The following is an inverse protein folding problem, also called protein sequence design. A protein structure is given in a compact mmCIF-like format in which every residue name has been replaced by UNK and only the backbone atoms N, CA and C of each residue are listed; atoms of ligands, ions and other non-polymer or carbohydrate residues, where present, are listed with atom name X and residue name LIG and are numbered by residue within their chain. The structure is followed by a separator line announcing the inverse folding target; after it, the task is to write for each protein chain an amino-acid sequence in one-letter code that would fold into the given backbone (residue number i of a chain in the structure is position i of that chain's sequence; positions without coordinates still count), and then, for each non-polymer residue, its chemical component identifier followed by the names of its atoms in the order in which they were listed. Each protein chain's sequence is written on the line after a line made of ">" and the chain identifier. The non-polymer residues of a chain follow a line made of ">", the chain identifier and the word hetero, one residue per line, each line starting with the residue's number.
data_IF_474727528791
#
_entry.id   IF_474727528791
#
_cell.length_a   1.000
_cell.length_b   1.000
_cell.length_c   1.000
_cell.angle_alpha   90.00
_cell.angle_beta   90.00
_cell.angle_gamma   90.00
#
_symmetry.space_group_name_H-M   'P 1'
#
loop_
_entity.id
_entity.type
_entity.pdbx_description
1 polymer ?
#
# COMPACT_ATOMS: atom_id res chain seq x y z
N UNK A 1 -1.51 20.11 -20.91
CA UNK A 1 -0.77 20.43 -20.17
C UNK A 1 -1.02 21.99 -19.67
N UNK A 2 -2.15 22.07 -19.26
CA UNK A 2 -2.83 22.87 -18.45
C UNK A 2 -2.72 23.02 -17.20
N UNK A 3 -1.41 22.44 -16.16
CA UNK A 3 -1.24 22.64 -14.79
C UNK A 3 -0.01 23.37 -14.51
N UNK A 4 -0.53 23.70 -13.33
CA UNK A 4 0.97 24.58 -12.41
C UNK A 4 2.07 23.67 -12.44
N UNK A 5 3.19 23.70 -12.52
CA UNK A 5 4.73 23.28 -12.04
C UNK A 5 4.88 22.74 -10.82
N UNK A 6 5.46 22.00 -10.51
CA UNK A 6 5.56 22.13 -9.00
C UNK A 6 4.47 21.86 -7.48
N UNK A 7 2.79 21.75 -7.98
CA UNK A 7 2.32 21.23 -7.40
C UNK A 7 1.80 19.80 -7.21
N UNK A 8 1.84 19.12 -8.25
CA UNK A 8 1.45 17.90 -7.67
C UNK A 8 2.97 17.10 -7.35
N UNK A 9 2.78 16.38 -6.52
CA UNK A 9 4.12 15.38 -6.00
C UNK A 9 4.96 15.44 -5.83
N UNK A 10 5.05 17.22 -5.13
CA UNK A 10 6.06 17.54 -4.82
C UNK A 10 6.50 17.65 -3.55
N UNK A 11 7.60 17.90 -3.18
CA UNK A 11 7.71 17.33 -1.86
C UNK A 11 9.21 18.06 -1.12
N UNK A 12 9.30 18.87 0.11
CA UNK A 12 10.30 20.15 0.38
C UNK A 12 11.26 19.22 0.95
N UNK A 13 12.50 19.33 0.51
CA UNK A 13 13.72 18.74 2.13
C UNK A 13 13.84 19.38 2.84
N UNK A 14 13.67 18.59 3.98
CA UNK A 14 13.88 19.19 5.56
C UNK A 14 15.31 18.98 5.30
N UNK A 15 15.96 19.68 6.26
CA UNK A 15 17.47 20.27 7.02
C UNK A 15 17.45 19.02 7.65
N UNK A 16 16.64 18.30 8.52
CA UNK A 16 17.52 16.92 9.48
C UNK A 16 17.39 15.92 8.70
N UNK A 17 16.69 15.81 7.61
CA UNK A 17 16.60 14.60 6.84
C UNK A 17 17.30 14.41 5.84
N UNK A 18 17.62 15.43 5.13
CA UNK A 18 18.34 15.81 3.58
C UNK A 18 17.75 15.20 2.79
N UNK A 19 17.99 15.13 1.67
CA UNK A 19 17.93 14.45 0.44
C UNK A 19 17.18 13.41 0.31
N UNK A 20 18.06 12.59 1.20
CA UNK A 20 17.80 11.19 1.11
C UNK A 20 16.15 10.73 2.05
N UNK A 21 16.29 11.15 3.40
CA UNK A 21 14.35 11.20 3.32
C UNK A 21 13.46 12.06 2.57
N UNK A 22 13.58 13.14 1.91
CA UNK A 22 12.53 13.75 0.91
C UNK A 22 12.17 12.16 0.05
N UNK A 23 13.30 11.51 -0.58
CA UNK A 23 13.11 10.38 -1.65
C UNK A 23 12.06 9.23 -0.95
N UNK A 24 12.68 9.30 0.45
CA UNK A 24 11.90 7.86 0.85
C UNK A 24 10.36 8.40 1.29
N UNK A 25 10.25 9.55 1.50
CA UNK A 25 8.46 10.01 1.39
C UNK A 25 8.22 10.44 0.41
N UNK A 26 8.84 10.68 -0.94
CA UNK A 26 8.16 10.69 -2.03
C UNK A 26 7.73 9.37 -2.61
N UNK A 27 8.64 8.54 -2.34
CA UNK A 27 8.70 7.14 -2.97
C UNK A 27 7.24 6.65 -1.61
N UNK A 28 6.67 6.80 -0.41
CA UNK A 28 6.17 6.72 0.27
C UNK A 28 4.56 7.00 -0.21
N UNK A 29 4.72 8.21 -0.40
CA UNK A 29 3.74 8.99 -0.88
C UNK A 29 2.97 7.85 -2.65
N UNK A 30 4.41 8.13 -3.31
CA UNK A 30 3.73 7.38 -4.63
C UNK A 30 3.09 5.91 -4.11
N UNK A 31 3.83 4.88 -3.58
CA UNK A 31 3.36 3.50 -3.39
C UNK A 31 2.06 3.71 -2.66
N UNK A 32 1.41 4.81 -1.75
CA UNK A 32 0.28 4.86 -1.34
C UNK A 32 -0.73 5.33 -2.39
N UNK A 33 -0.57 6.10 -2.88
CA UNK A 33 -1.32 6.92 -4.67
C UNK A 33 -1.65 5.09 -5.35
N UNK A 34 -0.69 3.93 -5.59
CA UNK A 34 -0.39 3.27 -6.20
C UNK A 34 0.01 3.39 -7.41
N UNK A 35 0.82 4.36 -7.64
CA UNK A 35 1.20 4.73 -9.11
C UNK A 35 2.53 4.15 -9.48
N UNK A 36 3.35 3.19 -8.49
CA UNK A 36 4.49 2.65 -8.68
C UNK A 36 3.88 1.67 -9.51
N UNK A 37 2.68 0.65 -9.04
CA UNK A 37 2.66 -0.41 -9.35
C UNK A 37 1.67 -0.45 -11.01
N UNK A 38 1.02 1.06 -11.12
CA UNK A 38 0.17 1.39 -12.01
C UNK A 38 1.38 1.61 -13.38
N UNK A 39 2.72 2.24 -13.03
CA UNK A 39 3.62 2.67 -13.72
C UNK A 39 4.26 0.93 -14.56
N UNK A 40 4.60 0.20 -13.25
CA UNK A 40 4.64 -1.36 -13.63
C UNK A 40 4.18 -1.92 -14.75
N UNK A 41 2.67 -2.24 -14.23
CA UNK A 41 1.58 -3.16 -15.18
C UNK A 41 1.56 -2.16 -16.19
N UNK A 42 1.72 -0.91 -16.69
CA UNK A 42 1.51 -0.09 -17.86
C UNK A 42 2.82 -0.28 -18.14
N UNK A 43 3.85 -0.66 -18.05
CA UNK A 43 5.28 -1.01 -18.75
C UNK A 43 4.66 -2.10 -19.83
N UNK A 44 4.06 -3.02 -19.96
CA UNK A 44 3.32 -4.10 -20.95
C UNK A 44 1.97 -3.69 -21.44
N UNK A 45 0.93 -3.95 -22.23
CA UNK A 45 0.00 -4.04 -22.44
C UNK A 45 -0.97 -5.69 -21.64
N UNK A 46 -1.60 -5.35 -20.84
CA UNK A 46 -2.25 -5.98 -20.00
C UNK A 46 -3.75 -6.45 -20.88
N UNK A 47 -4.05 -7.62 -21.66
CA UNK A 47 -5.30 -7.54 -22.05
C UNK A 47 -6.88 -7.66 -20.99
N UNK A 48 -7.70 -6.92 -21.65
CA UNK A 48 -8.77 -6.98 -20.70
C UNK A 48 -8.97 -8.27 -19.72
N UNK A 49 -9.32 -9.01 -20.15
CA UNK A 49 -9.49 -10.36 -19.46
C UNK A 49 -8.76 -11.04 -18.42
N UNK A 50 -7.31 -10.54 -18.70
CA UNK A 50 -6.42 -10.57 -17.57
C UNK A 50 -5.90 -10.12 -16.09
N UNK A 51 -6.76 -8.53 -17.16
CA UNK A 51 -6.74 -7.63 -15.97
C UNK A 51 -8.39 -8.10 -15.17
N UNK A 52 -8.86 -8.20 -15.76
CA UNK A 52 -10.33 -8.43 -15.11
C UNK A 52 -10.28 -9.72 -13.76
N UNK A 53 -9.42 -10.62 -14.47
CA UNK A 53 -8.87 -11.66 -13.59
C UNK A 53 -7.97 -11.28 -11.98
N UNK A 54 -7.06 -10.90 -12.58
CA UNK A 54 -6.13 -9.78 -11.56
C UNK A 54 -7.03 -8.63 -10.48
N UNK A 55 -7.88 -8.30 -11.07
CA UNK A 55 -8.52 -7.33 -9.88
C UNK A 55 -10.06 -8.09 -9.22
N UNK A 56 -9.88 -9.33 -9.65
CA UNK A 56 -10.94 -10.11 -8.79
C UNK A 56 -10.30 -10.87 -7.69
N UNK A 57 -9.06 -11.09 -8.28
CA UNK A 57 -8.02 -11.89 -6.87
C UNK A 57 -7.34 -11.03 -6.09
N UNK A 58 -7.35 -9.69 -6.40
CA UNK A 58 -6.63 -8.40 -5.56
C UNK A 58 -7.40 -8.09 -4.82
N UNK A 59 -8.63 -8.00 -4.85
CA UNK A 59 -10.12 -7.88 -4.20
C UNK A 59 -10.30 -8.65 -3.12
N UNK A 60 -10.52 -9.89 -3.49
CA UNK A 60 -10.29 -11.23 -2.86
C UNK A 60 -9.57 -11.33 -1.78
N UNK A 61 -8.37 -11.46 -1.95
CA UNK A 61 -7.17 -11.34 -1.51
C UNK A 61 -6.94 -9.94 -0.26
N UNK A 62 -7.20 -8.93 -1.04
CA UNK A 62 -7.73 -7.95 0.03
C UNK A 62 -8.23 -8.40 1.58
N UNK A 63 -9.95 -8.62 1.17
CA UNK A 63 -10.85 -9.18 1.87
C UNK A 63 -10.63 -9.95 2.58
N UNK A 64 -9.73 -11.00 2.60
CA UNK A 64 -9.38 -12.04 2.87
C UNK A 64 -8.24 -11.72 4.34
N UNK A 65 -7.21 -11.13 3.69
CA UNK A 65 -6.21 -10.46 4.66
C UNK A 65 -6.90 -9.34 5.62
N UNK A 66 -7.83 -8.21 5.39
CA UNK A 66 -8.39 -7.90 6.58
C UNK A 66 -9.34 -8.60 7.26
N UNK A 67 -10.18 -9.57 6.95
CA UNK A 67 -10.44 -10.31 7.82
C UNK A 67 -10.26 -11.53 8.83
N UNK A 68 -8.95 -12.05 8.11
CA UNK A 68 -7.98 -12.93 9.00
C UNK A 68 -7.21 -11.74 10.22
N UNK A 69 -6.69 -10.53 9.44
CA UNK A 69 -6.03 -9.45 10.47
C UNK A 69 -7.47 -9.03 11.74
N UNK A 70 -8.41 -8.93 11.40
CA UNK A 70 -9.26 -9.07 12.53
C UNK A 70 -9.66 -10.48 13.25
N UNK A 71 -9.47 -11.45 12.97
CA UNK A 71 -9.84 -12.73 13.49
C UNK A 71 -8.50 -12.73 14.64
N UNK A 72 -7.75 -12.64 13.69
CA UNK A 72 -5.87 -12.48 14.75
C UNK A 72 -6.09 -11.63 15.93
N UNK A 73 -6.66 -10.28 15.50
CA UNK A 73 -6.61 -9.39 16.58
C UNK A 73 -7.38 -9.48 18.04
N UNK A 74 -8.74 -10.29 17.41
CA UNK A 74 -9.61 -10.60 18.41
C UNK A 74 -9.11 -11.92 19.25
N UNK A 75 -8.97 -12.99 18.65
CA UNK A 75 -7.48 -14.19 19.51
C UNK A 75 -6.72 -13.48 20.19
N UNK A 76 -5.63 -12.62 19.80
CA UNK A 76 -5.04 -11.87 20.74
C UNK A 76 -5.43 -11.08 21.53
N UNK A 77 -6.33 -10.61 21.69
CA UNK A 77 -6.71 -10.43 22.94
C UNK A 77 -7.76 -11.23 24.25
N UNK A 78 -7.57 -12.39 23.42
CA UNK A 78 -8.09 -13.38 24.44
C UNK A 78 -7.16 -14.22 24.88
N UNK A 79 -5.76 -13.86 24.16
CA UNK A 79 -4.60 -14.62 24.98
C UNK A 79 -4.27 -14.64 26.00
N UNK A 80 -4.11 -15.42 27.04
CA UNK A 80 -3.88 -15.19 28.54
C UNK A 80 -2.63 -15.70 28.23
N UNK A 81 -1.61 -15.40 29.32
CA UNK A 81 -0.11 -16.07 29.41
C UNK A 81 -0.04 -17.28 30.04
N UNK A 82 -1.01 -17.05 30.84
CA UNK A 82 -1.20 -18.42 31.86
C UNK A 82 -2.78 -19.07 31.60
N UNK A 83 -2.71 -20.46 31.78
CA UNK A 83 -4.01 -21.15 31.42
C UNK A 83 -4.19 -21.22 32.73
N UNK A 84 -5.98 -20.69 33.18
CA UNK A 84 -6.91 -20.91 34.15
C UNK A 84 -7.08 -22.03 34.80
N UNK A 85 -6.44 -23.30 34.54
CA UNK A 85 -6.35 -24.32 35.54
C UNK A 85 -4.93 -25.12 36.04
N UNK A 86 -4.11 -24.26 35.55
CA UNK A 86 -2.94 -24.64 35.73
C UNK A 86 -2.19 -23.76 36.54
#
# INVERSE_FOLDING_TARGET
>A
MAHHSFLARTIMVAEKSGVSGAIRALRNVMAQEKHLKDIQLKRRYEKPTIKRRRKTYESSLRLYNSEMQRKVDFIMKGQRRETPWT
#
